data_IF_557671811286
#
_entry.id   IF_557671811286
#
_cell.length_a   1.000
_cell.length_b   1.000
_cell.length_c   1.000
_cell.angle_alpha   90.00
_cell.angle_beta   90.00
_cell.angle_gamma   90.00
#
_symmetry.space_group_name_H-M   'P 1'
#
loop_
_entity.id
_entity.type
_entity.pdbx_description
1 polymer ?
#
# COMPACT_ATOMS: atom_id res chain seq x y z
N UNK A 1 6.63 -30.33 -2.20
CA UNK A 1 6.59 -28.35 -1.65
C UNK A 1 5.61 -27.83 -2.27
N UNK A 2 4.50 -27.42 -1.65
CA UNK A 2 3.75 -26.27 -1.79
C UNK A 2 4.26 -25.51 -2.06
N UNK A 3 3.99 -24.22 -3.59
CA UNK A 3 3.95 -22.90 -3.38
C UNK A 3 3.52 -22.06 -2.35
N UNK A 4 4.43 -20.87 -2.24
CA UNK A 4 3.53 -19.98 -0.87
C UNK A 4 2.55 -19.10 -1.73
N UNK A 5 1.44 -18.63 -1.29
CA UNK A 5 -0.15 -17.91 -1.51
C UNK A 5 0.47 -16.40 -2.10
N UNK A 6 1.65 -16.21 -1.38
CA UNK A 6 2.28 -14.90 -2.40
C UNK A 6 2.44 -15.30 -3.52
N UNK A 7 3.24 -16.43 -4.30
CA UNK A 7 3.45 -16.47 -4.93
C UNK A 7 2.34 -17.05 -6.17
N UNK A 8 1.42 -17.63 -5.56
CA UNK A 8 0.46 -18.40 -6.15
C UNK A 8 -0.42 -16.82 -6.96
N UNK A 9 -0.74 -15.68 -5.77
CA UNK A 9 -1.60 -14.79 -5.91
C UNK A 9 -0.30 -13.96 -7.05
N UNK A 10 0.70 -13.62 -7.44
CA UNK A 10 1.50 -12.80 -8.24
C UNK A 10 1.28 -14.18 -9.72
N UNK A 11 1.37 -15.04 -9.41
CA UNK A 11 0.91 -16.14 -10.88
C UNK A 11 -0.06 -15.50 -11.34
N UNK A 12 -1.50 -15.09 -10.57
CA UNK A 12 -2.59 -14.89 -11.04
C UNK A 12 -2.44 -13.08 -11.73
N UNK A 13 -1.46 -12.42 -11.91
CA UNK A 13 -1.35 -11.48 -12.14
C UNK A 13 -1.49 -10.05 -11.02
N UNK A 14 -1.26 -10.55 -9.60
CA UNK A 14 -1.39 -9.47 -8.53
C UNK A 14 0.17 -9.10 -8.51
N UNK A 15 -0.02 -7.78 -7.89
CA UNK A 15 1.45 -7.34 -7.63
C UNK A 15 1.15 -6.91 -5.96
N UNK A 16 2.85 -6.77 -5.46
CA UNK A 16 2.27 -6.12 -4.15
C UNK A 16 2.52 -5.11 -4.18
N UNK A 17 0.95 -4.10 -3.51
CA UNK A 17 1.12 -3.02 -3.76
C UNK A 17 1.34 -2.29 -2.50
N UNK A 18 1.77 -0.86 -2.06
CA UNK A 18 1.55 -0.25 -0.93
C UNK A 18 0.93 1.09 -1.53
N UNK A 19 0.74 1.34 -0.08
CA UNK A 19 -0.36 2.72 -0.33
C UNK A 19 0.44 3.46 0.90
N UNK A 20 0.66 4.66 0.66
CA UNK A 20 0.56 5.65 1.40
C UNK A 20 -0.48 6.33 1.91
N UNK A 21 -1.26 6.39 3.04
CA UNK A 21 -2.22 6.81 3.36
C UNK A 21 -2.37 8.17 4.48
N UNK A 22 -2.65 9.32 4.08
CA UNK A 22 -2.70 10.11 5.06
C UNK A 22 -4.20 10.74 5.14
N UNK A 23 -4.11 11.07 6.23
CA UNK A 23 -5.35 11.40 7.38
C UNK A 23 -5.08 12.59 8.03
N UNK A 24 -6.68 13.03 8.66
CA UNK A 24 -6.91 14.10 10.14
C UNK A 24 -6.85 13.23 10.81
N UNK A 25 -5.88 13.56 11.92
CA UNK A 25 -6.30 13.41 13.36
C UNK A 25 -7.65 13.74 14.01
N UNK A 26 -8.94 12.57 14.39
CA UNK A 26 -10.16 13.14 14.29
C UNK A 26 -10.33 14.06 15.96
N UNK A 27 -9.56 14.54 17.10
CA UNK A 27 -9.17 15.23 17.49
C UNK A 27 -8.67 16.64 17.95
N UNK A 28 -7.52 16.05 16.71
CA UNK A 28 -6.63 17.57 16.23
C UNK A 28 -6.58 17.25 14.45
N UNK A 29 -7.48 17.92 13.68
CA UNK A 29 -7.41 17.85 12.35
C UNK A 29 -6.20 18.77 11.49
N UNK A 30 -5.25 19.37 12.30
CA UNK A 30 -4.31 20.25 11.94
C UNK A 30 -3.52 19.10 11.79
N UNK A 31 -3.53 18.31 12.09
CA UNK A 31 -2.51 17.14 12.07
C UNK A 31 -2.40 15.98 11.43
N UNK A 32 -1.55 15.79 10.24
CA UNK A 32 -1.61 14.92 8.96
C UNK A 32 -0.70 13.73 9.68
N UNK A 33 -1.52 12.08 9.87
CA UNK A 33 -0.74 10.81 10.02
C UNK A 33 -0.88 10.18 8.50
N UNK A 34 0.31 9.58 8.64
CA UNK A 34 0.37 8.46 7.52
C UNK A 34 0.50 6.72 8.34
N UNK A 35 -0.24 6.27 7.46
CA UNK A 35 -0.88 5.01 7.75
C UNK A 35 -0.14 4.14 6.25
N UNK A 36 1.15 3.26 6.80
CA UNK A 36 1.65 2.77 5.13
C UNK A 36 0.53 1.22 5.41
N UNK A 37 0.06 1.31 4.16
CA UNK A 37 -1.02 -0.16 4.02
C UNK A 37 0.21 -1.20 2.70
N UNK A 38 0.12 -2.04 2.80
CA UNK A 38 1.10 -2.87 2.23
C UNK A 38 -0.28 -4.38 1.77
N UNK A 39 -0.44 -4.71 0.87
CA UNK A 39 -1.28 -6.47 0.63
C UNK A 39 -0.73 -6.42 -1.57
N UNK A 40 -1.11 -7.45 -1.50
CA UNK A 40 -1.52 -8.05 -2.76
C UNK A 40 -2.90 -7.43 -3.43
N UNK A 41 -2.41 -6.68 -4.79
CA UNK A 41 -3.39 -6.19 -5.19
C UNK A 41 -3.16 -6.16 -6.53
N UNK A 42 -4.95 -5.77 -7.49
CA UNK A 42 -4.50 -5.64 -8.88
C UNK A 42 -4.53 -4.67 -9.57
N UNK A 43 -3.64 -3.96 -10.21
CA UNK A 43 -3.77 -2.99 -11.05
C UNK A 43 -4.13 -2.95 -12.79
N UNK A 44 -5.17 -2.03 -13.04
CA UNK A 44 -4.73 -0.44 -12.37
C UNK A 44 -6.35 0.35 -11.69
N UNK A 45 -7.17 -1.17 -10.97
CA UNK A 45 -8.40 -0.84 -10.90
C UNK A 45 -7.80 -1.14 -8.96
N UNK A 46 -7.12 -1.90 -8.25
CA UNK A 46 -6.97 -1.93 -6.85
C UNK A 46 -8.05 -2.17 -5.96
N UNK A 47 -8.88 -3.45 -6.20
CA UNK A 47 -10.08 -3.27 -6.08
C UNK A 47 -9.53 -4.17 -4.18
N UNK A 48 -8.44 -4.65 -3.51
CA UNK A 48 -8.41 -4.53 -2.19
C UNK A 48 -8.28 -3.49 -1.63
N UNK A 49 -7.30 -2.56 -1.78
CA UNK A 49 -7.74 -1.10 -1.73
C UNK A 49 -8.65 -0.38 -1.41
N UNK A 50 -9.46 -0.23 -2.36
CA UNK A 50 -10.47 0.44 -2.26
C UNK A 50 -11.50 -0.24 -1.32
N UNK A 51 -11.59 -1.58 -1.19
CA UNK A 51 -12.19 -2.08 -0.22
C UNK A 51 -11.83 -1.79 1.23
N UNK A 52 -10.27 -1.54 1.82
CA UNK A 52 -9.84 -1.05 2.54
C UNK A 52 -10.36 0.66 3.05
N UNK A 53 -10.02 1.24 1.78
CA UNK A 53 -10.59 2.75 2.29
C UNK A 53 -11.86 2.92 2.39
N UNK A 54 -12.65 2.11 1.76
CA UNK A 54 -14.47 2.27 1.63
C UNK A 54 -14.50 1.57 3.42
N UNK A 55 -13.65 0.51 3.98
CA UNK A 55 -14.04 0.12 5.13
C UNK A 55 -13.43 1.39 6.63
N UNK A 56 -12.08 1.39 5.78
CA UNK A 56 -11.97 3.13 6.86
C UNK A 56 -12.73 4.38 6.81
N UNK A 57 -13.06 4.48 5.99
CA UNK A 57 -14.34 5.58 5.57
C UNK A 57 -15.46 5.90 6.50
N UNK A 58 -16.18 4.11 6.92
CA UNK A 58 -16.97 4.09 7.45
C UNK A 58 -16.73 3.52 9.06
N UNK A 59 -15.66 3.19 9.82
CA UNK A 59 -15.36 2.73 10.83
C UNK A 59 -14.14 3.11 11.70
N UNK A 60 -13.25 4.36 10.63
CA UNK A 60 -12.83 5.12 11.51
C UNK A 60 -12.88 6.77 11.09
N UNK A 61 -12.83 7.43 12.51
CA UNK A 61 -13.32 8.69 12.50
C UNK A 61 -12.06 9.55 11.88
N UNK A 62 -11.03 9.31 11.19
CA UNK A 62 -9.90 10.04 10.92
C UNK A 62 -9.88 10.09 9.31
N UNK A 63 -10.64 10.98 9.16
CA UNK A 63 -11.13 11.78 7.42
C UNK A 63 -9.87 11.91 6.83
N UNK A 64 -9.78 11.12 5.67
CA UNK A 64 -8.88 10.55 4.29
C UNK A 64 -8.46 11.87 3.63
N UNK A 65 -7.43 12.57 3.74
CA UNK A 65 -6.25 13.69 3.17
C UNK A 65 -5.98 13.06 1.68
N UNK A 66 -5.01 12.09 2.18
CA UNK A 66 -4.56 11.70 0.30
C UNK A 66 -3.91 10.62 0.14
N UNK A 67 -3.96 9.48 -0.97
CA UNK A 67 -3.47 8.36 -1.10
C UNK A 67 -2.62 8.07 -1.78
N UNK A 68 -1.09 7.41 -1.96
CA UNK A 68 -0.34 7.63 -2.56
C UNK A 68 0.02 6.41 -2.65
N UNK A 69 -0.05 5.58 -4.07
CA UNK A 69 0.02 4.19 -4.42
C UNK A 69 1.42 4.07 -5.26
N UNK A 70 2.19 2.93 -5.08
CA UNK A 70 2.88 2.40 -5.82
C UNK A 70 2.89 0.72 -5.61
N UNK A 71 2.97 0.63 -7.11
CA UNK A 71 2.52 -1.20 -7.15
C UNK A 71 3.06 -1.42 -8.08
N UNK A 72 3.82 -2.83 -8.17
CA UNK A 72 4.90 -3.43 -8.68
C UNK A 72 4.42 -4.31 -9.58
N UNK A 73 4.27 -3.77 -11.11
CA UNK A 73 3.26 -4.78 -11.75
C UNK A 73 3.87 -5.79 -12.68
N UNK A 74 5.50 -6.05 -12.59
CA UNK A 74 5.98 -7.25 -12.94
C UNK A 74 6.68 -8.35 -12.17
N UNK A 75 6.52 -9.45 -12.04
CA UNK A 75 6.28 -11.07 -11.55
C UNK A 75 8.02 -10.84 -11.53
N UNK A 76 8.86 -10.08 -11.18
CA UNK A 76 10.49 -10.16 -11.42
C UNK A 76 10.78 -10.83 -9.79
N UNK A 77 12.05 -11.60 -9.81
CA UNK A 77 12.45 -11.84 -8.50
C UNK A 77 12.67 -11.06 -7.26
N UNK A 78 12.30 -10.63 -6.29
CA UNK A 78 12.73 -10.05 -5.43
C UNK A 78 14.10 -9.59 -5.35
N UNK A 79 14.45 -9.14 -6.07
CA UNK A 79 16.14 -8.57 -6.58
C UNK A 79 16.57 -7.61 -5.22
N UNK A 80 17.64 -7.94 -4.45
CA UNK A 80 17.75 -7.77 -3.46
C UNK A 80 19.03 -6.59 -4.05
N UNK A 81 19.33 -5.16 -3.51
CA UNK A 81 20.00 -4.69 -4.33
C UNK A 81 20.21 -3.49 -3.24
N UNK A 82 22.07 -3.52 -2.61
CA UNK A 82 22.77 -3.16 -1.97
C UNK A 82 22.52 -1.32 -2.28
N UNK A 83 21.78 -0.68 -1.62
CA UNK A 83 22.53 1.00 -1.79
C UNK A 83 23.26 1.51 -0.98
N UNK A 84 24.15 1.72 -1.25
CA UNK A 84 25.64 2.32 -0.99
C UNK A 84 24.92 3.03 0.19
N UNK A 85 24.05 3.96 0.14
CA UNK A 85 23.45 5.31 0.79
C UNK A 85 22.24 5.86 0.81
N UNK A 86 21.33 6.40 1.82
CA UNK A 86 20.12 6.63 2.70
C UNK A 86 20.47 8.10 2.30
N UNK A 87 19.65 9.02 0.84
CA UNK A 87 20.23 10.21 0.85
C UNK A 87 18.32 10.75 2.07
N UNK A 88 18.77 11.14 2.73
CA UNK A 88 17.40 11.82 3.87
C UNK A 88 17.38 13.76 3.06
N UNK A 89 15.99 14.06 2.62
CA UNK A 89 15.63 14.97 2.18
C UNK A 89 14.61 16.07 3.46
N UNK A 90 15.08 16.87 3.81
CA UNK A 90 14.54 17.71 4.47
C UNK A 90 13.45 18.65 3.92
#
# INVERSE_FOLDING_TARGET
MAASREFLLQLQGYGLTTAEIHYHLPDHPAFLQLYVWQDYDTAPDFPTLHGFLDYWRRELDGALHSVRVAHRRLIRPAEWRAVDGVIVIH
#
